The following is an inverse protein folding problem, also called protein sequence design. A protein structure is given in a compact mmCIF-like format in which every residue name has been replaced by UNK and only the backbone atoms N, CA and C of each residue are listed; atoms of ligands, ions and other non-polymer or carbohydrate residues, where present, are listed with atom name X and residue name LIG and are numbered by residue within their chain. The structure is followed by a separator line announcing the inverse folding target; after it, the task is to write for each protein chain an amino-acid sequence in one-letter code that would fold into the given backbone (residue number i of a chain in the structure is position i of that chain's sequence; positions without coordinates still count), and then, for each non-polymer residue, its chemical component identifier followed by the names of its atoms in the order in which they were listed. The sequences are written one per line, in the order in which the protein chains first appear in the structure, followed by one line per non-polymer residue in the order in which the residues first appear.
data_IF_304287903480
#
_entry.id   IF_304287903480
#
_cell.length_a   1.000
_cell.length_b   1.000
_cell.length_c   1.000
_cell.angle_alpha   90.00
_cell.angle_beta   90.00
_cell.angle_gamma   90.00
#
_symmetry.space_group_name_H-M   'P 1'
#
loop_
_entity.id
_entity.type
_entity.pdbx_description
1 polymer ?
#
# COMPACT_ATOMS: atom_id res chain seq x y z
N UNK A 1 -4.19 -18.80 0.18
CA UNK A 1 -5.28 -17.55 0.44
C UNK A 1 -4.83 -17.18 1.25
N UNK A 2 -4.73 -15.75 1.44
CA UNK A 2 -4.31 -15.18 2.49
C UNK A 2 -5.06 -13.52 3.12
N UNK A 3 -5.01 -13.20 4.28
CA UNK A 3 -6.05 -12.49 4.97
C UNK A 3 -5.27 -11.53 5.66
N UNK A 4 -5.65 -10.28 5.51
CA UNK A 4 -5.49 -9.15 6.31
C UNK A 4 -6.62 -8.89 7.54
N UNK A 5 -5.92 -8.71 8.70
CA UNK A 5 -6.59 -8.57 9.83
C UNK A 5 -5.64 -7.42 10.40
N UNK A 6 -6.50 -5.90 10.89
CA UNK A 6 -5.95 -5.06 11.85
C UNK A 6 -6.59 -5.45 13.33
N UNK A 7 -5.90 -4.96 14.47
CA UNK A 7 -6.27 -4.67 15.72
C UNK A 7 -6.48 -3.83 15.65
N UNK A 8 -7.42 -3.17 16.55
CA UNK A 8 -7.82 -1.62 16.46
C UNK A 8 -7.80 -1.38 18.02
N UNK A 9 -7.02 -2.59 18.77
CA UNK A 9 -6.51 -2.25 20.45
C UNK A 9 -5.01 -2.15 20.30
N UNK A 10 -4.29 -2.38 19.30
CA UNK A 10 -2.82 -2.64 19.67
C UNK A 10 -1.92 -2.11 18.56
N UNK A 11 -3.00 -1.95 16.86
CA UNK A 11 -2.66 -1.25 15.90
C UNK A 11 -1.90 -2.19 15.67
N UNK A 12 -1.57 -3.58 15.64
CA UNK A 12 -0.73 -4.62 14.70
C UNK A 12 -1.70 -5.04 13.44
N UNK A 13 -1.03 -5.71 12.63
CA UNK A 13 -1.61 -6.03 11.72
C UNK A 13 -1.33 -7.41 11.53
N UNK A 14 -2.09 -8.36 11.04
CA UNK A 14 -2.11 -9.62 11.51
C UNK A 14 -2.12 -10.43 9.79
N UNK A 15 -1.26 -11.02 9.05
CA UNK A 15 -1.21 -11.84 7.77
C UNK A 15 -1.38 -13.39 8.18
N UNK A 16 -2.61 -13.70 7.98
CA UNK A 16 -2.88 -15.34 7.85
C UNK A 16 -2.83 -15.59 6.90
N UNK A 17 -2.40 -17.19 6.63
CA UNK A 17 -3.08 -17.92 5.99
C UNK A 17 -4.28 -19.25 6.20
N UNK A 18 -5.18 -18.96 6.40
CA UNK A 18 -6.09 -19.54 6.92
C UNK A 18 -6.39 -21.31 6.73
N UNK A 19 -5.49 -21.26 5.43
CA UNK A 19 -5.80 -22.73 5.07
C UNK A 19 -4.97 -23.84 5.47
N UNK A 20 -3.58 -22.88 6.04
CA UNK A 20 -2.36 -23.32 7.05
C UNK A 20 -2.41 -23.32 8.24
N UNK A 21 -3.13 -22.46 8.55
CA UNK A 21 -3.24 -22.06 10.38
C UNK A 21 -2.33 -21.11 10.48
N UNK A 22 -1.56 -20.39 9.99
CA UNK A 22 -0.40 -19.57 9.80
C UNK A 22 -0.61 -18.64 10.15
N UNK A 23 -0.18 -17.38 10.64
CA UNK A 23 -0.37 -16.26 10.34
C UNK A 23 1.42 -15.35 10.99
N UNK A 24 1.48 -14.23 10.71
CA UNK A 24 2.44 -13.48 10.73
C UNK A 24 2.36 -11.69 11.14
N UNK A 25 3.12 -11.33 11.64
CA UNK A 25 2.30 -9.38 12.13
C UNK A 25 3.79 -8.63 11.29
N UNK A 26 3.16 -7.77 10.27
CA UNK A 26 3.75 -6.62 10.35
C UNK A 26 5.05 -6.33 11.22
N UNK A 27 5.50 -5.02 11.23
CA UNK A 27 6.21 -4.41 12.14
C UNK A 27 5.38 -3.48 12.31
N UNK A 28 6.12 -2.61 13.17
CA UNK A 28 5.18 -0.79 13.91
C UNK A 28 5.63 -0.53 12.40
N UNK A 29 4.27 0.84 12.09
CA UNK A 29 4.73 1.48 11.35
C UNK A 29 6.58 2.62 11.01
N UNK A 30 7.58 2.73 10.15
CA UNK A 30 8.82 3.30 10.51
C UNK A 30 8.59 4.90 10.12
N UNK A 31 9.13 5.51 11.19
CA UNK A 31 9.51 7.16 10.10
C UNK A 31 8.14 7.60 11.09
N UNK A 32 7.52 7.71 11.95
CA UNK A 32 6.21 8.66 12.46
C UNK A 32 6.92 9.85 12.86
N UNK A 33 7.96 9.93 13.25
CA UNK A 33 8.44 10.60 14.39
C UNK A 33 8.83 12.14 13.47
N UNK A 34 8.70 12.31 12.48
CA UNK A 34 8.30 13.31 11.48
C UNK A 34 7.26 13.96 10.86
N UNK A 35 6.12 13.56 11.33
CA UNK A 35 4.75 14.17 10.86
C UNK A 35 3.76 13.85 11.73
N UNK A 36 2.70 15.19 11.44
CA UNK A 36 1.37 14.77 12.44
C UNK A 36 0.45 13.57 12.39
N UNK A 37 -0.18 12.65 13.33
CA UNK A 37 -0.71 11.91 13.48
C UNK A 37 -1.00 10.87 12.07
N UNK A 38 -0.72 9.73 12.23
CA UNK A 38 -0.73 9.19 10.56
C UNK A 38 -2.82 8.73 10.06
N UNK A 39 -3.69 9.02 9.36
CA UNK A 39 -5.06 8.61 9.03
C UNK A 39 -4.92 8.09 7.76
N UNK A 40 -6.21 7.57 7.22
CA UNK A 40 -6.44 6.93 6.38
C UNK A 40 -5.86 5.14 6.08
N UNK A 41 -5.57 4.41 6.93
CA UNK A 41 -4.62 3.18 6.38
C UNK A 41 -5.01 2.07 5.23
N UNK A 42 -4.38 2.42 4.21
CA UNK A 42 -4.50 1.02 3.20
C UNK A 42 -3.85 -0.02 3.00
N UNK A 43 -4.26 -1.11 3.56
CA UNK A 43 -3.77 -2.36 3.20
C UNK A 43 -4.05 -3.55 1.78
N UNK A 44 -3.06 -3.82 1.18
CA UNK A 44 -3.04 -4.25 -0.11
C UNK A 44 -2.05 -5.97 -0.48
N UNK A 45 -2.42 -6.84 -0.82
CA UNK A 45 -1.36 -7.82 -0.91
C UNK A 45 -1.20 -8.41 -2.61
N UNK A 46 0.02 -8.28 -3.07
CA UNK A 46 0.23 -8.42 -4.36
C UNK A 46 1.01 -10.01 -4.22
N UNK A 47 0.93 -10.61 -5.09
CA UNK A 47 1.47 -11.81 -5.59
C UNK A 47 2.80 -11.67 -6.67
N UNK A 48 3.91 -11.52 -6.46
CA UNK A 48 4.54 -12.01 -7.90
C UNK A 48 5.35 -13.04 -7.95
N UNK A 49 5.35 -13.59 -9.03
CA UNK A 49 5.06 -15.14 -9.36
C UNK A 49 6.17 -15.23 -9.50
N UNK A 50 7.31 -14.52 -10.23
CA UNK A 50 8.91 -14.34 -10.97
C UNK A 50 9.58 -14.97 -9.52
N UNK A 51 9.54 -14.24 -8.43
CA UNK A 51 10.23 -14.74 -6.96
C UNK A 51 9.36 -15.50 -6.17
N UNK A 52 7.57 -15.88 -6.44
CA UNK A 52 7.33 -16.68 -5.55
C UNK A 52 7.30 -15.72 -4.41
N UNK A 53 7.35 -14.79 -4.29
CA UNK A 53 6.90 -13.91 -3.12
C UNK A 53 5.74 -13.33 -3.03
N UNK A 54 5.46 -12.76 -1.86
CA UNK A 54 3.85 -12.05 -1.35
C UNK A 54 4.06 -11.25 -0.86
N UNK A 55 3.57 -9.76 -1.94
CA UNK A 55 4.18 -8.09 -0.94
C UNK A 55 3.26 -7.74 -0.27
N UNK A 56 2.85 -6.86 0.71
CA UNK A 56 1.90 -6.39 1.36
C UNK A 56 2.40 -4.94 1.25
N UNK A 57 1.46 -4.18 0.39
CA UNK A 57 1.65 -2.72 0.57
C UNK A 57 1.06 -1.31 1.93
N UNK A 58 1.26 -1.23 2.60
CA UNK A 58 0.75 -0.57 3.42
C UNK A 58 0.52 1.22 3.14
N UNK A 59 -0.27 1.68 3.17
CA UNK A 59 -0.41 2.98 2.39
C UNK A 59 -1.01 3.60 4.12
N UNK A 60 -0.67 5.11 4.28
CA UNK A 60 -1.33 5.67 5.24
C UNK A 60 -0.82 7.46 4.61
N UNK A 61 -2.04 8.35 4.77
CA UNK A 61 -1.72 9.64 4.83
C UNK A 61 -1.25 10.44 6.07
N UNK A 62 -0.19 11.24 6.03
CA UNK A 62 0.20 12.11 6.80
C UNK A 62 0.31 13.35 6.86
N UNK A 63 0.39 14.40 7.45
CA UNK A 63 0.64 15.88 7.52
C UNK A 63 1.93 15.95 7.87
N UNK A 64 2.50 16.57 7.15
CA UNK A 64 4.33 16.68 7.56
C UNK A 64 3.97 18.73 8.32
N UNK A 65 5.02 19.02 8.51
CA UNK A 65 5.11 20.19 9.41
C UNK A 65 4.47 21.46 8.32
N UNK A 66 4.88 21.40 7.58
CA UNK A 66 4.31 22.50 6.45
C UNK A 66 2.47 22.59 6.05
N UNK A 67 2.22 21.69 6.80
CA UNK A 67 0.64 21.61 6.59
C UNK A 67 0.54 21.06 5.05
N UNK A 68 1.37 20.12 4.53
CA UNK A 68 1.30 19.31 3.53
C UNK A 68 0.68 18.02 3.57
N UNK A 69 -0.22 17.38 2.55
CA UNK A 69 -0.44 16.20 2.93
C UNK A 69 0.70 14.99 1.85
N UNK A 70 0.81 14.01 2.67
CA UNK A 70 1.96 12.95 2.10
C UNK A 70 1.02 11.45 2.28
N UNK A 71 1.06 10.75 1.38
CA UNK A 71 0.83 9.36 1.27
C UNK A 71 1.89 8.96 1.10
N UNK A 72 2.19 8.29 2.25
CA UNK A 72 3.88 7.00 2.56
C UNK A 72 3.71 5.59 1.97
N UNK A 73 3.81 5.03 1.55
CA UNK A 73 3.91 3.68 1.26
C UNK A 73 4.87 2.73 1.42
N UNK A 74 4.63 1.97 2.29
CA UNK A 74 5.87 0.86 3.15
C UNK A 74 5.20 -0.33 2.04
N UNK A 75 6.66 -1.29 1.75
CA UNK A 75 6.65 -2.55 0.91
C UNK A 75 6.76 -3.72 2.11
N UNK A 76 6.38 -4.85 2.10
CA UNK A 76 6.56 -5.72 2.75
C UNK A 76 6.90 -6.76 2.54
N UNK A 77 8.00 -7.62 1.89
CA UNK A 77 7.73 -8.94 1.62
C UNK A 77 8.08 -9.73 2.25
N UNK A 78 7.10 -10.79 1.80
CA UNK A 78 6.73 -11.87 2.52
C UNK A 78 7.54 -13.26 1.79
N UNK A 79 8.22 -14.37 2.58
CA UNK A 79 9.11 -15.33 1.71
C UNK A 79 7.94 -16.52 2.39
N UNK A 80 7.92 -17.31 1.36
CA UNK A 80 7.21 -18.59 1.03
C UNK A 80 7.90 -19.66 1.06
N UNK A 81 8.95 -20.53 2.42
CA UNK A 81 9.33 -21.75 2.03
C UNK A 81 8.37 -22.76 2.32
N UNK A 82 8.45 -23.54 1.49
CA UNK A 82 7.55 -24.96 1.11
C UNK A 82 6.01 -24.75 1.91
N UNK A 83 5.51 -23.72 1.84
CA UNK A 83 4.30 -23.45 2.17
C UNK A 83 3.58 -22.68 3.39
N UNK A 84 5.33 -22.43 4.06
CA UNK A 84 4.95 -21.44 5.65
C UNK A 84 5.32 -20.01 5.22
N UNK A 85 4.32 -19.29 5.99
CA UNK A 85 4.67 -17.57 5.97
C UNK A 85 6.12 -17.38 6.53
N UNK A 86 6.83 -16.67 6.22
CA UNK A 86 8.09 -16.07 6.65
C UNK A 86 7.44 -14.58 7.10
N UNK A 87 7.96 -14.51 8.22
CA UNK A 87 7.93 -12.84 9.02
C UNK A 87 8.16 -11.54 7.63
N UNK A 88 7.90 -10.76 7.29
CA UNK A 88 7.93 -9.79 7.15
C UNK A 88 9.12 -8.72 6.97
N UNK A 89 9.69 -8.25 6.04
CA UNK A 89 10.77 -7.22 5.91
C UNK A 89 10.36 -5.95 5.18
N UNK A 90 10.73 -4.52 5.95
CA UNK A 90 10.31 -3.35 4.87
C UNK A 90 11.31 -3.54 3.77
N UNK A 91 11.11 -2.58 2.46
CA UNK A 91 11.66 -2.92 1.90
C UNK A 91 11.92 -1.79 1.12
N UNK A 92 11.04 -0.29 1.38
CA UNK A 92 11.27 0.61 1.00
C UNK A 92 9.69 1.73 1.87
N UNK A 93 10.30 3.19 1.34
CA UNK A 93 9.18 4.15 1.27
C UNK A 93 8.90 5.01 0.15
N UNK A 94 7.58 4.77 -0.37
CA UNK A 94 7.75 5.78 -1.00
C UNK A 94 6.50 6.92 -0.56
N UNK A 95 6.56 8.29 -1.45
CA UNK A 95 5.80 9.52 -0.94
C UNK A 95 5.58 10.30 -1.93
N UNK A 96 4.17 10.26 -2.35
CA UNK A 96 3.09 10.95 -2.99
C UNK A 96 2.31 11.86 -2.36
N UNK A 97 1.83 13.35 -2.97
CA UNK A 97 1.39 14.09 -2.25
C UNK A 97 -0.24 14.02 -2.73
N UNK A 98 -0.77 13.49 -1.46
CA UNK A 98 -2.67 12.90 -1.68
C UNK A 98 -2.88 12.92 -0.11
N UNK A 99 -4.24 13.03 -0.23
CA UNK A 99 -5.16 12.85 1.34
C UNK A 99 -6.10 12.15 1.57
N UNK A 100 -6.44 11.26 0.43
CA UNK A 100 -7.32 10.39 0.84
C UNK A 100 -7.69 8.88 -0.08
N UNK A 101 -7.55 8.01 0.26
CA UNK A 101 -7.90 7.01 -0.19
C UNK A 101 -9.11 6.13 -0.29
N UNK A 102 -9.70 6.43 -1.88
CA UNK A 102 -11.28 6.02 -2.13
C UNK A 102 -11.61 4.62 -1.94
N UNK A 103 -10.68 3.79 -3.11
CA UNK A 103 -11.17 2.37 -3.21
C UNK A 103 -9.88 1.84 -3.82
N UNK A 104 -9.74 0.71 -3.56
CA UNK A 104 -8.40 -0.28 -3.72
C UNK A 104 -8.82 -1.49 -4.86
N UNK A 105 -7.87 -1.86 -5.30
CA UNK A 105 -8.15 -3.03 -6.18
C UNK A 105 -7.00 -3.93 -6.79
N UNK A 106 -6.29 -4.90 -6.76
CA UNK A 106 -5.45 -5.77 -7.28
C UNK A 106 -5.72 -6.70 -8.96
N UNK A 107 -4.86 -6.05 -9.80
CA UNK A 107 -5.24 -6.40 -11.11
C UNK A 107 -4.18 -6.53 -12.05
N UNK A 108 -4.28 -7.70 -12.63
CA UNK A 108 -2.70 -8.26 -13.26
C UNK A 108 -1.24 -7.99 -12.64
N UNK A 109 -0.74 -8.35 -11.47
CA UNK A 109 0.19 -7.98 -10.62
C UNK A 109 0.61 -6.28 -10.35
N UNK A 110 -0.71 -5.52 -10.61
CA UNK A 110 -0.64 -4.37 -10.25
C UNK A 110 -1.43 -4.02 -9.16
N UNK A 111 -1.31 -3.35 -7.50
CA UNK A 111 -2.30 -2.58 -7.09
C UNK A 111 -2.71 -1.38 -7.48
N UNK A 112 -4.00 -0.61 -7.34
CA UNK A 112 -4.24 0.51 -7.40
C UNK A 112 -5.03 0.90 -6.51
N UNK A 113 -5.09 2.59 -6.24
CA UNK A 113 -5.44 2.84 -5.46
C UNK A 113 -6.10 4.27 -5.72
N UNK A 114 -7.73 4.68 -6.07
CA UNK A 114 -8.01 5.81 -6.55
C UNK A 114 -7.75 6.73 -5.37
N UNK A 115 -7.87 7.85 -5.61
CA UNK A 115 -7.29 8.87 -4.32
C UNK A 115 -7.55 9.92 -5.41
N UNK A 116 -8.00 11.17 -3.78
CA UNK A 116 -8.56 12.27 -3.88
C UNK A 116 -7.36 13.22 -3.66
N UNK A 117 -7.00 14.11 -4.62
CA UNK A 117 -5.90 15.71 -4.17
C UNK A 117 -6.10 16.19 -2.88
N UNK A 118 -5.18 16.56 -2.48
CA UNK A 118 -5.19 17.77 -1.03
C UNK A 118 -5.70 18.71 -0.92
N UNK A 119 -5.89 19.60 -1.91
CA UNK A 119 -6.52 20.65 -2.35
C UNK A 119 -7.91 20.64 -3.13
N UNK A 120 -8.97 21.49 -2.57
CA UNK A 120 -10.31 21.06 -2.97
C UNK A 120 -10.44 21.77 -4.18
N UNK A 121 -9.72 22.65 -4.97
CA UNK A 121 -9.04 23.40 -6.04
C UNK A 121 -8.86 22.60 -7.18
N UNK A 122 -8.44 21.06 -6.84
CA UNK A 122 -8.18 20.40 -8.06
C UNK A 122 -9.14 19.28 -7.76
N UNK A 123 -9.91 19.05 -9.25
CA UNK A 123 -11.37 18.65 -9.32
C UNK A 123 -10.70 16.47 -9.58
N UNK A 124 -9.50 16.61 -9.82
CA UNK A 124 -9.12 15.29 -10.62
C UNK A 124 -8.50 14.43 -9.57
N UNK A 125 -9.81 12.99 -9.72
CA UNK A 125 -9.77 12.08 -8.73
C UNK A 125 -8.34 11.37 -10.15
N UNK A 126 -7.15 10.81 -8.96
CA UNK A 126 -5.95 10.10 -9.25
C UNK A 126 -6.31 8.90 -9.16
N UNK A 127 -5.10 7.70 -10.11
CA UNK A 127 -4.99 6.15 -9.40
C UNK A 127 -3.44 6.40 -9.48
N UNK A 128 -3.35 5.75 -7.78
CA UNK A 128 -1.98 5.45 -7.58
C UNK A 128 -1.79 3.93 -8.06
N UNK A 129 -0.87 3.45 -8.29
CA UNK A 129 -0.68 2.35 -8.95
C UNK A 129 0.51 1.54 -8.20
N UNK A 130 1.05 0.39 -8.10
CA UNK A 130 2.13 -0.44 -7.59
C UNK A 130 2.05 -1.79 -7.96
N UNK A 131 3.50 -1.67 -9.10
CA UNK A 131 3.57 -3.03 -9.88
C UNK A 131 4.21 -3.98 -9.08
N UNK A 132 3.69 -5.40 -8.50
CA UNK A 132 4.53 -5.75 -7.52
C UNK A 132 5.67 -6.70 -8.12
N UNK A 133 5.87 -6.71 -8.78
CA UNK A 133 7.14 -7.52 -9.49
C UNK A 133 8.30 -6.25 -9.47
N UNK A 134 8.20 -5.38 -10.02
CA UNK A 134 9.20 -4.18 -9.81
C UNK A 134 9.39 -3.11 -9.38
N UNK A 135 8.67 -3.43 -7.64
CA UNK A 135 8.44 -2.44 -6.72
C UNK A 135 8.53 -0.89 -6.87
N UNK A 136 7.80 -0.81 -7.92
CA UNK A 136 7.27 0.77 -8.72
C UNK A 136 5.85 1.23 -8.25
N UNK A 137 6.06 2.25 -7.66
CA UNK A 137 4.71 3.45 -7.73
C UNK A 137 4.88 4.11 -9.23
N UNK A 138 3.29 4.13 -8.98
CA UNK A 138 2.92 4.89 -10.68
C UNK A 138 1.60 6.06 -10.54
N UNK A 139 1.40 7.30 -11.08
CA UNK A 139 0.65 7.81 -10.63
C UNK A 139 -0.14 7.99 -12.80
N UNK A 140 -1.58 7.84 -12.33
CA UNK A 140 -2.64 7.34 -13.34
C UNK A 140 -3.49 8.83 -13.28
N UNK A 141 -4.32 9.03 -14.50
CA UNK A 141 -3.41 9.06 -16.14
C UNK A 141 -1.88 9.69 -15.79
N UNK A 142 -1.35 9.02 -16.19
CA UNK A 142 0.08 9.79 -16.43
C UNK A 142 -0.09 10.78 -17.52
N UNK A 143 0.19 12.15 -17.67
CA UNK A 143 -0.15 13.25 -18.16
C UNK A 143 -0.25 13.16 -20.02
N UNK A 144 -0.12 12.45 -20.61
CA UNK A 144 -0.44 11.90 -21.52
C UNK A 144 -1.53 10.43 -22.33
N UNK A 145 -2.26 10.42 -21.42
CA UNK A 145 -3.77 9.12 -21.53
C UNK A 145 -4.89 10.04 -22.33
N UNK A 146 -4.81 9.97 -23.42
CA UNK A 146 -5.80 10.32 -24.41
C UNK A 146 -7.27 9.32 -24.39
N UNK A 147 -8.15 9.76 -23.56
CA UNK A 147 -9.66 9.16 -23.19
C UNK A 147 -10.48 8.92 -24.72
N UNK A 148 -9.91 9.75 -25.64
CA UNK A 148 -10.79 9.19 -26.88
C UNK A 148 -10.81 8.25 -27.65
N UNK A 149 -9.74 7.13 -27.02
CA UNK A 149 -9.24 5.86 -27.58
C UNK A 149 -10.35 5.19 -27.41
N UNK A 150 -11.21 5.52 -26.12
CA UNK A 150 -12.32 4.12 -25.55
C UNK A 150 -13.49 4.34 -26.16
#
# INVERSE_FOLDING_TARGET
MLCLSQSEYDGHVYICNPVLGEYTTLPPVLGITQYYAPFGFGFRFGYDPSNDEYKVVRLWCCMDMDNKFELVGEIYTLGCDRGSLRGGRALGMCHIQLRQIILQFFLNGVLHWMTKPAIALESTETIVCFHVGSEQFQVLPENNIDISKF
#
